data_IF_158667015263
#
_entry.id   IF_158667015263
#
_cell.length_a   1.000
_cell.length_b   1.000
_cell.length_c   1.000
_cell.angle_alpha   90.00
_cell.angle_beta   90.00
_cell.angle_gamma   90.00
#
_symmetry.space_group_name_H-M   'P 1'
#
loop_
_entity.id
_entity.type
_entity.pdbx_description
1 polymer ?
#
# COMPACT_ATOMS: atom_id res chain seq x y z
N UNK A 1 9.12 13.04 -3.27
CA UNK A 1 8.60 12.47 -5.11
C UNK A 1 7.20 11.85 -4.24
N UNK A 2 6.27 12.43 -4.73
CA UNK A 2 4.94 11.87 -4.57
C UNK A 2 4.59 10.64 -5.57
N UNK A 3 5.01 9.26 -5.46
CA UNK A 3 3.92 8.19 -5.89
C UNK A 3 2.73 8.47 -6.14
N UNK A 4 1.99 7.95 -7.33
CA UNK A 4 0.04 8.11 -6.98
C UNK A 4 0.38 6.60 -7.39
N UNK A 5 -0.97 6.29 -6.61
CA UNK A 5 -1.89 4.54 -6.46
C UNK A 5 -3.14 4.92 -7.17
N UNK A 6 -3.87 4.28 -7.47
CA UNK A 6 -5.57 4.65 -7.86
C UNK A 6 -5.88 3.25 -7.82
N UNK A 7 -7.59 3.55 -6.66
CA UNK A 7 -8.36 2.65 -6.50
C UNK A 7 -9.22 2.28 -7.12
N UNK A 8 -9.87 0.47 -7.20
CA UNK A 8 -10.76 0.24 -7.75
C UNK A 8 -11.84 -0.43 -6.99
N UNK A 9 -12.89 -0.06 -6.70
CA UNK A 9 -14.34 -0.79 -6.23
C UNK A 9 -14.42 -2.19 -6.58
N UNK A 10 -13.76 -3.50 -5.89
CA UNK A 10 -14.69 -4.85 -5.98
C UNK A 10 -14.42 -5.55 -4.71
N UNK A 11 -15.53 -5.87 -4.63
CA UNK A 11 -15.74 -6.80 -3.07
C UNK A 11 -14.37 -6.48 -1.50
N UNK A 12 -14.82 -5.26 -1.01
CA UNK A 12 -14.04 -4.88 0.49
C UNK A 12 -12.63 -5.11 0.62
N UNK A 13 -11.57 -5.18 -1.25
CA UNK A 13 -10.32 -5.87 -1.15
C UNK A 13 -9.87 -4.28 -1.23
N UNK A 14 -10.20 -2.96 -2.31
CA UNK A 14 -9.63 -1.36 -3.03
C UNK A 14 -8.76 -2.43 -3.92
N UNK A 15 -8.72 -2.71 -4.86
CA UNK A 15 -7.43 -3.83 -5.34
C UNK A 15 -6.81 -2.45 -6.01
N UNK A 16 -5.32 -2.60 -6.30
CA UNK A 16 -4.29 -1.39 -6.95
C UNK A 16 -4.81 -2.02 -8.24
N UNK A 17 -5.48 -0.74 -8.90
CA UNK A 17 -5.48 -0.90 -10.07
C UNK A 17 -4.34 -0.20 -11.05
N UNK A 18 -3.19 0.79 -10.49
CA UNK A 18 -2.61 1.56 -11.05
C UNK A 18 -1.27 1.23 -10.38
N UNK A 19 -0.12 0.99 -10.81
CA UNK A 19 1.42 1.28 -10.49
C UNK A 19 2.11 2.06 -11.04
N UNK A 20 3.13 3.43 -10.31
CA UNK A 20 3.87 3.62 -11.28
C UNK A 20 5.62 3.07 -10.99
N UNK A 21 6.13 2.84 -12.84
CA UNK A 21 7.47 2.95 -12.41
C UNK A 21 8.76 2.85 -11.06
N UNK A 22 8.16 4.13 -10.74
CA UNK A 22 8.74 4.51 -9.38
C UNK A 22 8.12 4.04 -8.02
N UNK A 23 6.90 3.15 -8.04
CA UNK A 23 6.74 2.78 -7.26
C UNK A 23 7.28 1.31 -6.90
N UNK A 24 7.61 0.95 -8.12
CA UNK A 24 8.31 -0.54 -8.41
C UNK A 24 9.63 -0.32 -8.21
N UNK A 25 10.48 0.35 -8.60
CA UNK A 25 11.64 0.60 -8.23
C UNK A 25 11.83 1.47 -6.84
N UNK A 26 11.04 1.68 -6.20
CA UNK A 26 10.95 2.11 -4.32
C UNK A 26 11.19 0.68 -3.94
N UNK A 27 10.02 0.15 -3.95
CA UNK A 27 9.70 -1.64 -3.14
C UNK A 27 10.07 -2.63 -3.74
N UNK A 28 11.22 -2.38 -4.82
CA UNK A 28 11.68 -3.56 -5.49
C UNK A 28 10.81 -4.83 -6.03
N UNK A 29 9.62 -4.29 -5.63
CA UNK A 29 8.51 -5.43 -6.57
C UNK A 29 7.94 -5.20 -7.93
N UNK A 30 7.61 -5.95 -8.52
CA UNK A 30 7.44 -6.03 -10.40
C UNK A 30 6.01 -5.50 -10.40
N UNK A 31 5.94 -4.60 -11.29
CA UNK A 31 3.87 -4.24 -11.38
C UNK A 31 3.45 -5.38 -11.63
N UNK A 32 3.75 -6.77 -12.36
CA UNK A 32 2.71 -8.01 -11.85
C UNK A 32 2.18 -8.46 -10.70
N UNK A 33 3.32 -8.38 -9.51
CA UNK A 33 3.45 -8.37 -8.25
C UNK A 33 2.53 -7.43 -7.23
N UNK A 34 2.37 -6.46 -8.28
CA UNK A 34 1.74 -5.34 -7.21
C UNK A 34 -0.04 -5.35 -7.31
N UNK A 35 -0.43 -4.84 -8.89
CA UNK A 35 -1.33 -5.29 -9.53
C UNK A 35 -2.48 -6.40 -9.19
N UNK A 36 -3.55 -5.69 -8.74
CA UNK A 36 -5.12 -6.77 -7.82
C UNK A 36 -5.16 -6.60 -6.34
N UNK A 37 -3.31 -7.03 -5.75
CA UNK A 37 -3.48 -6.59 -4.71
C UNK A 37 -4.17 -5.35 -3.77
N UNK A 38 -4.12 -5.32 -2.58
CA UNK A 38 -4.65 -4.35 -1.62
C UNK A 38 -4.33 -3.29 -1.35
N UNK A 39 -4.99 -1.93 -1.87
CA UNK A 39 -3.68 -0.58 -1.72
C UNK A 39 -3.91 -0.53 -0.38
N UNK A 40 -3.90 -1.55 0.79
CA UNK A 40 -3.47 -0.88 1.91
C UNK A 40 -2.05 -1.48 2.14
N UNK A 41 -1.45 -1.83 0.94
CA UNK A 41 0.12 -2.83 0.97
C UNK A 41 0.67 -3.43 1.83
N UNK A 42 0.27 -4.35 2.70
CA UNK A 42 0.07 -5.00 3.33
C UNK A 42 1.40 -6.03 3.14
N UNK A 43 1.82 -6.24 2.31
CA UNK A 43 2.80 -6.92 1.27
C UNK A 43 4.14 -6.40 1.29
N UNK A 44 4.41 -4.59 1.87
CA UNK A 44 5.23 -3.92 2.42
C UNK A 44 5.49 -3.51 4.38
N UNK A 45 4.75 -4.44 5.05
CA UNK A 45 4.91 -4.29 6.26
C UNK A 45 6.13 -5.46 6.55
N UNK A 46 6.38 -5.27 7.72
CA UNK A 46 7.57 -6.14 8.37
C UNK A 46 7.41 -5.75 10.14
N UNK A 47 8.34 -6.09 10.76
CA UNK A 47 8.23 -5.98 12.22
C UNK A 47 8.22 -4.77 13.02
N UNK A 48 8.82 -3.74 12.43
CA UNK A 48 8.62 -2.57 12.91
C UNK A 48 7.60 -1.63 12.29
N UNK A 49 6.80 -1.90 11.24
CA UNK A 49 5.62 -1.52 11.09
C UNK A 49 4.55 -1.70 12.34
N UNK A 50 4.70 -0.24 12.55
CA UNK A 50 3.40 0.08 13.66
C UNK A 50 1.91 -0.36 13.41
N UNK A 51 1.56 -1.32 14.49
CA UNK A 51 0.38 -1.66 14.26
C UNK A 51 -0.59 -1.00 14.44
N UNK A 52 -0.83 0.09 15.74
CA UNK A 52 -1.98 1.32 14.86
C UNK A 52 -1.72 2.32 13.82
N UNK A 53 -0.85 2.15 13.29
CA UNK A 53 -1.02 3.03 11.63
C UNK A 53 -1.63 1.62 10.94
N UNK A 54 -1.83 0.42 11.34
CA UNK A 54 -2.41 -0.53 10.47
C UNK A 54 -3.66 -0.78 10.22
N UNK A 55 -3.95 -0.26 11.58
CA UNK A 55 -5.49 0.00 11.76
C UNK A 55 -6.36 1.31 11.41
N UNK A 56 -5.33 2.39 11.52
CA UNK A 56 -5.61 3.68 10.80
C UNK A 56 -5.85 3.47 9.55
N UNK A 57 -4.71 3.24 8.92
CA UNK A 57 -4.87 2.86 7.28
C UNK A 57 -6.14 2.03 7.14
N UNK A 58 -6.46 1.05 7.55
CA UNK A 58 -7.56 -0.18 7.32
C UNK A 58 -9.22 1.06 7.53
N UNK A 59 -9.10 1.08 8.58
CA UNK A 59 -9.93 2.35 9.08
C UNK A 59 -9.91 3.34 8.08
N UNK A 60 -9.30 3.91 7.57
CA UNK A 60 -9.90 5.23 6.39
C UNK A 60 -10.01 4.51 5.22
N UNK A 61 -9.95 3.67 4.69
CA UNK A 61 -10.57 2.79 3.77
C UNK A 61 -11.58 2.55 3.78
N UNK A 62 -11.98 1.74 5.14
CA UNK A 62 -13.44 1.68 5.59
C UNK A 62 -14.14 2.58 5.20
N UNK A 63 -13.91 3.81 5.90
CA UNK A 63 -14.49 4.86 6.10
C UNK A 63 -14.43 6.05 5.00
N UNK A 64 -13.80 5.36 3.69
CA UNK A 64 -13.62 6.11 2.54
C UNK A 64 -13.07 7.48 2.64
N UNK A 65 -12.15 8.24 3.66
CA UNK A 65 -11.67 9.15 3.98
C UNK A 65 -9.96 9.48 3.75
N UNK A 66 -9.63 10.70 3.43
CA UNK A 66 -8.77 10.85 3.24
C UNK A 66 -7.54 10.57 4.55
N UNK A 67 -6.06 10.09 4.18
CA UNK A 67 -5.70 9.94 5.84
C UNK A 67 -3.98 10.21 4.80
N UNK A 68 -3.56 11.15 6.01
CA UNK A 68 -1.81 10.75 5.41
C UNK A 68 -1.07 10.66 7.14
N UNK A 69 -0.16 9.81 7.06
CA UNK A 69 0.68 9.53 8.07
C UNK A 69 2.39 9.25 7.44
N UNK A 70 3.24 9.33 8.38
CA UNK A 70 4.90 8.62 7.81
C UNK A 70 4.57 7.23 8.91
N UNK A 71 5.09 6.28 7.79
CA UNK A 71 4.98 4.76 8.25
C UNK A 71 6.20 4.06 7.99
N UNK A 72 6.93 2.97 8.89
CA UNK A 72 7.95 1.94 7.97
C UNK A 72 7.68 0.97 7.88
N UNK A 73 8.38 0.36 6.36
CA UNK A 73 8.16 -0.25 5.48
C UNK A 73 9.19 -0.49 4.48
N UNK A 74 9.01 -2.12 4.52
CA UNK A 74 10.24 -2.94 4.41
C UNK A 74 9.86 -3.16 2.02
N UNK A 75 11.04 -3.06 1.38
CA UNK A 75 11.40 -3.73 0.47
C UNK A 75 10.71 -4.73 0.33
N UNK A 76 10.91 -5.13 -1.01
CA UNK A 76 10.69 -7.19 -1.08
C UNK A 76 11.92 -7.68 -0.75
N UNK A 77 13.23 -7.05 -0.70
CA UNK A 77 14.33 -7.82 -0.01
C UNK A 77 14.54 -7.76 1.67
N UNK A 78 13.32 -6.97 1.94
CA UNK A 78 13.59 -7.28 3.76
C UNK A 78 13.93 -6.05 4.35
N UNK A 79 14.49 -4.60 3.08
CA UNK A 79 15.10 -3.62 3.64
C UNK A 79 14.00 -2.63 4.46
#
# INVERSE_FOLDING_TARGET
MISKVSVAEVINLFPIVYCSDGFCDLTGFARAEVMQKSCACKFLYGLDTSEQLKVQIQKALDEKREFKTEIHLYKKSGE
#
